data_IF_185098906451
#
_entry.id   IF_185098906451
#
_cell.length_a   1.000
_cell.length_b   1.000
_cell.length_c   1.000
_cell.angle_alpha   90.00
_cell.angle_beta   90.00
_cell.angle_gamma   90.00
#
_symmetry.space_group_name_H-M   'P 1'
#
loop_
_entity.id
_entity.type
_entity.pdbx_description
1 polymer ?
#
# COMPACT_ATOMS: atom_id res chain seq x y z
N UNK A 1 -10.62 7.50 -4.69
CA UNK A 1 -11.41 7.05 -3.91
C UNK A 1 -10.92 6.97 -2.76
N UNK A 2 -12.53 8.18 -2.25
CA UNK A 2 -12.47 8.26 -0.41
C UNK A 2 -13.49 7.81 0.29
N UNK A 3 -13.20 7.36 1.95
CA UNK A 3 -14.18 6.39 2.61
C UNK A 3 -13.54 5.94 3.75
N UNK A 4 -14.36 5.42 4.43
CA UNK A 4 -13.84 4.51 5.60
C UNK A 4 -14.68 2.82 5.64
N UNK A 5 -13.93 2.31 6.00
CA UNK A 5 -14.40 1.08 6.16
C UNK A 5 -13.82 -0.55 5.66
N UNK A 6 -14.15 -1.36 5.41
CA UNK A 6 -13.41 -2.52 5.09
C UNK A 6 -13.80 -2.22 3.52
N UNK A 7 -13.02 -2.33 2.12
CA UNK A 7 -12.64 -2.28 0.98
C UNK A 7 -12.04 -3.20 -0.04
N UNK A 8 -12.24 -4.36 -0.49
CA UNK A 8 -10.95 -4.98 -1.32
C UNK A 8 -10.98 -4.44 -2.70
N UNK A 9 -9.32 -4.53 -3.16
CA UNK A 9 -9.13 -3.98 -4.68
C UNK A 9 -8.65 -4.60 -5.28
N UNK A 10 -8.98 -5.24 -6.49
CA UNK A 10 -7.86 -5.61 -7.49
C UNK A 10 -8.09 -5.13 -8.97
N UNK A 11 -6.55 -5.05 -9.47
CA UNK A 11 -6.62 -4.66 -11.04
C UNK A 11 -5.02 -4.21 -11.22
N UNK A 12 -5.46 -3.50 -12.35
CA UNK A 12 -3.84 -2.91 -12.83
C UNK A 12 -3.95 -1.54 -13.04
N UNK A 13 -3.13 -0.61 -12.85
CA UNK A 13 -2.96 0.99 -13.46
C UNK A 13 -2.56 1.63 -12.34
N UNK A 14 -3.04 3.06 -12.61
CA UNK A 14 -2.91 4.04 -11.38
C UNK A 14 -3.78 4.13 -10.57
N UNK A 15 -3.95 3.85 -10.09
CA UNK A 15 -5.13 4.43 -8.38
C UNK A 15 -4.61 5.31 -7.35
N UNK A 16 -5.21 6.10 -7.21
CA UNK A 16 -4.98 7.02 -5.91
C UNK A 16 -6.14 6.87 -5.08
N UNK A 17 -6.04 6.84 -3.91
CA UNK A 17 -6.61 6.07 -2.50
C UNK A 17 -6.61 6.90 -1.19
N UNK A 18 -7.49 7.48 -1.09
CA UNK A 18 -7.63 8.29 0.86
C UNK A 18 -8.65 7.49 1.58
N UNK A 19 -8.16 7.64 2.86
CA UNK A 19 -9.34 7.12 3.83
C UNK A 19 -8.82 6.33 4.82
N UNK A 20 -9.75 6.04 5.66
CA UNK A 20 -9.67 4.55 6.77
C UNK A 20 -10.06 3.94 7.42
N UNK A 21 -9.10 2.47 7.37
CA UNK A 21 -9.93 1.41 7.65
C UNK A 21 -9.15 -0.10 6.88
N UNK A 22 -9.79 -0.78 6.97
CA UNK A 22 -9.45 -1.91 6.22
C UNK A 22 -9.16 -2.50 4.47
N UNK A 23 -7.92 -2.20 4.37
CA UNK A 23 -8.01 -2.18 2.59
C UNK A 23 -6.84 -2.93 2.23
N UNK A 24 -7.35 -4.85 1.65
CA UNK A 24 -6.91 -5.27 0.96
C UNK A 24 -6.52 -4.78 -0.54
N UNK A 25 -5.37 -5.29 -1.18
CA UNK A 25 -5.44 -4.54 -2.60
C UNK A 25 -4.11 -5.82 -2.80
N UNK A 26 -4.92 -6.05 -4.63
CA UNK A 26 -4.04 -7.31 -5.26
C UNK A 26 -3.82 -6.38 -6.65
N UNK A 27 -2.52 -6.87 -7.20
CA UNK A 27 -2.36 -6.60 -8.51
C UNK A 27 -1.19 -5.39 -9.15
N UNK A 28 -1.16 -5.13 -9.89
CA UNK A 28 -0.13 -4.56 -10.39
C UNK A 28 0.12 -3.01 -10.80
N UNK A 29 1.21 -1.75 -10.75
CA UNK A 29 0.86 -0.67 -11.20
C UNK A 29 1.36 0.11 -9.88
N UNK A 30 0.90 1.55 -10.21
CA UNK A 30 1.05 2.77 -9.38
C UNK A 30 0.16 3.11 -8.77
N UNK A 31 0.11 2.71 -7.35
CA UNK A 31 -0.96 2.90 -6.21
C UNK A 31 -0.94 3.99 -4.77
N UNK A 32 -0.66 5.18 -5.39
CA UNK A 32 -1.24 6.25 -4.02
C UNK A 32 -2.05 5.51 -2.75
N UNK A 33 -1.75 5.84 -1.69
CA UNK A 33 -2.85 5.90 -0.37
C UNK A 33 -2.20 6.85 0.50
N UNK A 34 -3.08 7.74 0.89
CA UNK A 34 -3.27 8.59 2.38
C UNK A 34 -4.44 7.83 2.80
N UNK A 35 -3.75 8.00 4.62
CA UNK A 35 -4.85 7.46 5.49
C UNK A 35 -4.28 6.56 6.50
N UNK A 36 -5.12 6.35 7.70
CA UNK A 36 -4.65 5.51 8.61
C UNK A 36 -5.65 3.68 8.34
N UNK A 37 -5.04 2.47 9.33
CA UNK A 37 -5.24 1.85 9.20
C UNK A 37 -4.67 0.17 8.79
N UNK A 38 -5.16 -0.62 8.40
CA UNK A 38 -4.66 -1.79 8.37
C UNK A 38 -4.92 -2.51 6.65
N UNK A 39 -3.29 -2.65 5.76
CA UNK A 39 -3.72 -2.50 4.22
C UNK A 39 -2.71 -3.40 3.45
N UNK A 40 -3.42 -4.56 3.58
CA UNK A 40 -2.41 -5.67 3.14
C UNK A 40 -2.45 -5.40 1.33
N UNK A 41 -1.40 -5.64 0.82
CA UNK A 41 -0.94 -5.49 -0.38
C UNK A 41 -0.05 -6.53 -0.83
N UNK A 42 -0.45 -7.07 -2.20
CA UNK A 42 0.18 -8.22 -2.92
C UNK A 42 0.12 -7.59 -4.27
N UNK A 43 1.20 -7.81 -5.16
CA UNK A 43 1.77 -7.57 -6.59
C UNK A 43 2.85 -6.54 -6.92
N UNK A 44 2.62 -5.84 -8.21
CA UNK A 44 4.41 -5.49 -8.63
C UNK A 44 3.70 -3.90 -8.38
N UNK A 45 5.14 -3.26 -8.45
CA UNK A 45 4.77 -1.89 -8.60
C UNK A 45 4.92 -1.22 -7.90
N UNK A 46 5.05 0.39 -7.97
CA UNK A 46 5.03 1.99 -6.95
C UNK A 46 4.44 2.01 -6.42
N UNK A 47 4.54 1.77 -4.97
CA UNK A 47 3.08 2.46 -4.18
C UNK A 47 3.47 2.90 -3.05
N UNK A 48 3.31 4.82 -3.13
CA UNK A 48 3.78 5.24 -2.15
C UNK A 48 2.41 5.85 -1.15
N UNK A 49 2.92 5.48 0.04
CA UNK A 49 1.74 5.36 1.29
C UNK A 49 2.65 6.62 2.44
N UNK A 50 1.26 7.03 2.53
CA UNK A 50 1.08 7.95 3.41
C UNK A 50 0.40 7.95 4.48
N UNK A 51 0.52 7.94 6.08
CA UNK A 51 -0.54 8.10 7.55
C UNK A 51 -0.09 6.37 7.95
N UNK A 52 -0.98 6.18 9.19
CA UNK A 52 -0.35 5.59 10.25
C UNK A 52 -1.40 4.29 10.28
N UNK A 53 -0.53 3.18 10.76
CA UNK A 53 -1.04 2.00 10.51
C UNK A 53 0.07 0.45 10.17
N UNK A 54 -0.90 -0.71 9.91
CA UNK A 54 0.11 -1.89 9.95
C UNK A 54 0.02 -1.84 8.44
N UNK A 55 0.74 -2.82 7.72
CA UNK A 55 1.02 -2.57 6.27
C UNK A 55 1.69 -3.65 5.58
N UNK A 56 1.16 -4.75 6.03
CA UNK A 56 1.94 -6.10 5.38
C UNK A 56 2.04 -5.73 3.72
N UNK A 57 2.97 -6.30 2.99
CA UNK A 57 3.11 -6.04 2.04
C UNK A 57 3.67 -7.72 1.58
N UNK A 58 3.65 -8.20 -0.14
CA UNK A 58 3.70 -9.15 -0.83
C UNK A 58 4.04 -8.91 -1.89
N UNK A 59 5.19 -9.21 -2.57
CA UNK A 59 5.79 -8.89 -4.42
C UNK A 59 6.76 -7.99 -4.52
N UNK A 60 7.11 -7.66 -5.82
CA UNK A 60 8.27 -6.62 -6.15
C UNK A 60 8.04 -5.15 -5.92
N UNK A 61 8.66 -4.48 -6.56
CA UNK A 61 8.88 -2.90 -6.72
C UNK A 61 8.85 -1.57 -5.67
N UNK A 62 8.88 -1.15 -6.10
CA UNK A 62 9.35 0.18 -5.23
C UNK A 62 8.33 1.03 -4.32
N UNK A 63 8.78 1.31 -2.97
CA UNK A 63 7.46 1.31 -1.93
C UNK A 63 7.89 2.56 -0.79
N UNK A 64 7.73 3.85 -1.03
CA UNK A 64 8.07 4.61 -0.29
C UNK A 64 7.20 5.03 0.83
N UNK A 65 7.19 4.98 2.04
CA UNK A 65 6.55 5.20 3.05
C UNK A 65 7.00 6.41 4.27
N UNK A 66 5.69 7.03 4.65
CA UNK A 66 5.93 8.20 5.61
C UNK A 66 4.53 8.30 6.64
N UNK A 67 4.95 8.03 7.47
CA UNK A 67 4.04 7.93 8.78
C UNK A 67 4.42 7.25 9.63
N UNK A 68 3.64 6.76 11.13
CA UNK A 68 3.89 5.98 11.93
C UNK A 68 3.04 4.64 11.84
N UNK A 69 3.65 3.49 11.70
CA UNK A 69 3.07 2.23 11.72
C UNK A 69 4.18 1.17 11.27
N UNK A 70 3.94 -0.02 11.23
CA UNK A 70 4.18 -1.15 10.91
C UNK A 70 4.43 -2.11 9.92
N UNK A 71 5.37 -2.12 8.84
CA UNK A 71 5.31 -2.99 7.81
C UNK A 71 6.70 -3.95 7.64
N UNK A 72 5.85 -5.26 7.87
CA UNK A 72 6.24 -6.27 7.63
C UNK A 72 6.38 -6.41 5.85
N UNK A 73 7.34 -6.85 5.03
CA UNK A 73 7.44 -6.92 3.99
C UNK A 73 8.21 -7.93 3.57
N UNK A 74 7.56 -8.33 2.97
CA UNK A 74 7.84 -9.91 2.04
C UNK A 74 8.07 -10.20 0.42
N UNK A 75 8.90 -9.64 0.13
CA UNK A 75 9.48 -9.45 -1.55
C UNK A 75 10.59 -9.44 -1.77
N UNK A 76 11.12 -9.13 -3.09
CA UNK A 76 12.56 -8.37 -3.64
C UNK A 76 12.20 -7.12 -3.70
N UNK A 77 12.93 -6.66 -3.13
CA UNK A 77 13.21 -4.75 -3.43
C UNK A 77 14.07 -4.32 -3.77
N UNK A 78 14.58 -3.16 -4.62
CA UNK A 78 15.73 -3.06 -4.52
C UNK A 78 15.91 -2.09 -3.03
N UNK A 79 17.40 -2.20 -2.85
CA UNK A 79 17.31 -1.44 -1.21
C UNK A 79 16.58 -0.08 -1.77
N UNK A 80 16.12 0.70 -0.51
CA UNK A 80 16.26 2.09 -0.74
C UNK A 80 17.13 2.53 0.56
N UNK A 81 18.05 2.61 0.41
CA UNK A 81 19.05 3.56 0.95
C UNK A 81 18.47 4.85 1.85
N UNK A 82 18.60 5.00 2.86
CA UNK A 82 17.89 6.46 3.60
C UNK A 82 18.57 7.45 2.84
#
# INVERSE_FOLDING_TARGET
>A
MTGNGFRPMTGNGFRPMTGNGFRPMTGNGFRPMTGNGFRPMTGNGFRPMTGNGFRPMTGNGFRPMTGNGFRPVMGRYPAFDP
#
